data_IF_853494935715
#
_entry.id   IF_853494935715
#
_cell.length_a   1.000
_cell.length_b   1.000
_cell.length_c   1.000
_cell.angle_alpha   90.00
_cell.angle_beta   90.00
_cell.angle_gamma   90.00
#
_symmetry.space_group_name_H-M   'P 1'
#
loop_
_entity.id
_entity.type
_entity.pdbx_description
1 polymer ?
#
# COMPACT_ATOMS: atom_id res chain seq x y z
N UNK A 1 21.85 -8.52 5.71
CA UNK A 1 20.46 -7.31 5.10
C UNK A 1 20.91 -6.56 4.29
N UNK A 2 20.06 -6.24 3.32
CA UNK A 2 20.15 -5.59 2.30
C UNK A 2 19.67 -4.14 2.36
N UNK A 3 21.23 -3.15 2.18
CA UNK A 3 21.20 -1.97 2.95
C UNK A 3 20.77 -0.82 2.67
N UNK A 4 19.14 -1.31 2.23
CA UNK A 4 18.78 0.05 1.40
C UNK A 4 17.20 0.15 1.63
N UNK A 5 16.94 0.17 3.21
CA UNK A 5 15.24 0.10 3.96
C UNK A 5 14.69 1.70 2.97
N UNK A 6 13.65 1.70 2.56
CA UNK A 6 12.64 2.79 2.50
C UNK A 6 13.06 3.41 3.19
N UNK A 7 13.20 4.91 2.73
CA UNK A 7 13.48 6.48 3.68
C UNK A 7 12.26 7.03 3.06
N UNK A 8 11.52 7.41 2.04
CA UNK A 8 10.93 8.16 1.73
C UNK A 8 9.38 7.48 2.51
N UNK A 9 8.73 8.14 3.47
CA UNK A 9 7.52 8.02 3.87
C UNK A 9 6.68 8.08 2.57
N UNK A 10 6.78 8.80 1.84
CA UNK A 10 5.76 9.13 0.52
C UNK A 10 6.19 7.78 -0.42
N UNK A 11 6.59 7.07 -0.34
CA UNK A 11 6.53 5.60 -1.04
C UNK A 11 6.04 5.13 -0.98
N UNK A 12 4.70 4.92 -1.55
CA UNK A 12 3.83 4.00 -1.46
C UNK A 12 4.30 2.80 -2.38
N UNK A 13 4.32 2.31 -2.88
CA UNK A 13 5.51 1.49 -3.64
C UNK A 13 5.98 0.25 -2.74
N UNK A 14 6.08 0.69 -1.52
CA UNK A 14 6.50 -0.41 -0.58
C UNK A 14 5.53 -1.63 -0.33
N UNK A 15 4.33 -0.81 -0.56
CA UNK A 15 3.15 -1.62 0.17
C UNK A 15 2.66 -2.20 -1.47
N UNK A 16 2.95 -3.74 -0.87
CA UNK A 16 2.04 -5.05 -1.82
C UNK A 16 1.51 -4.79 -2.70
N UNK A 17 0.90 -4.52 -4.02
CA UNK A 17 -0.28 -3.86 -4.54
C UNK A 17 -0.45 -3.13 -5.21
N UNK A 18 0.73 -2.00 -4.80
CA UNK A 18 0.60 -1.20 -5.05
C UNK A 18 1.70 -0.17 -6.45
N UNK A 19 1.20 -0.02 -7.09
CA UNK A 19 1.95 0.37 -8.60
C UNK A 19 2.31 1.70 -8.33
N UNK A 20 3.52 2.23 -9.59
CA UNK A 20 3.32 3.89 -9.50
C UNK A 20 2.14 4.30 -9.81
N UNK A 21 1.66 4.38 -11.26
CA UNK A 21 0.14 4.63 -11.15
C UNK A 21 -0.74 4.24 -10.21
N UNK A 22 -0.84 3.58 -9.06
CA UNK A 22 -1.80 3.44 -8.40
C UNK A 22 -1.25 4.17 -6.90
N UNK A 23 -0.07 4.73 -7.13
CA UNK A 23 0.50 5.29 -5.35
C UNK A 23 0.29 6.88 -6.28
N UNK A 24 0.27 7.44 -7.58
CA UNK A 24 -0.29 9.00 -8.20
C UNK A 24 -1.46 8.90 -8.23
N UNK A 25 -2.82 7.86 -8.13
CA UNK A 25 -4.21 7.80 -8.06
C UNK A 25 -4.01 8.50 -6.44
N UNK A 26 -3.40 7.55 -5.43
CA UNK A 26 -3.82 7.92 -4.36
C UNK A 26 -3.44 9.22 -3.66
N UNK A 27 -2.21 9.49 -3.97
CA UNK A 27 -1.59 11.12 -3.77
C UNK A 27 -2.78 12.06 -4.65
N UNK A 28 -3.24 12.11 -5.62
CA UNK A 28 -4.42 13.12 -6.04
C UNK A 28 -5.18 12.56 -5.15
N UNK A 29 -5.95 11.95 -4.53
CA UNK A 29 -6.54 11.71 -3.24
C UNK A 29 -6.29 12.29 -1.82
N UNK A 30 -5.34 12.95 -1.47
CA UNK A 30 -4.40 13.06 -0.26
C UNK A 30 -4.17 12.05 -0.02
N UNK A 31 -3.92 10.89 -0.03
CA UNK A 31 -3.73 9.80 0.42
C UNK A 31 -2.07 10.06 0.29
N UNK A 32 -0.85 10.59 0.51
CA UNK A 32 0.21 10.68 -0.06
C UNK A 32 1.22 10.43 0.97
N UNK A 33 1.33 9.26 2.37
CA UNK A 33 2.01 8.47 2.67
C UNK A 33 1.86 7.35 3.18
N UNK A 34 2.68 6.75 3.93
CA UNK A 34 2.19 5.47 4.51
C UNK A 34 1.07 5.94 5.92
N UNK A 35 1.36 7.23 6.97
CA UNK A 35 0.85 7.35 7.65
C UNK A 35 -1.03 7.37 7.24
N UNK A 36 -1.07 8.28 6.08
CA UNK A 36 -2.33 8.83 5.61
C UNK A 36 -2.94 7.23 5.08
N UNK A 37 -1.82 6.11 4.42
CA UNK A 37 -2.38 5.19 3.46
C UNK A 37 -3.21 4.37 4.46
N UNK A 38 -2.18 3.99 5.85
CA UNK A 38 -2.72 3.44 7.31
C UNK A 38 -3.91 3.83 7.78
N UNK A 39 -4.53 5.28 7.63
CA UNK A 39 -5.46 5.58 8.67
C UNK A 39 -6.81 5.60 7.20
N UNK A 40 -6.37 5.08 5.92
CA UNK A 40 -7.44 5.34 4.93
C UNK A 40 -8.37 3.71 4.88
N UNK A 41 -9.52 4.11 5.13
CA UNK A 41 -10.58 3.01 5.45
C UNK A 41 -10.38 2.22 4.27
N UNK A 42 -10.91 0.80 4.02
CA UNK A 42 -10.61 -0.03 2.68
C UNK A 42 -11.80 0.68 1.99
N UNK A 43 -13.14 1.08 2.46
CA UNK A 43 -14.09 1.22 1.34
C UNK A 43 -13.71 2.58 0.81
N UNK A 44 -13.09 3.25 0.97
CA UNK A 44 -12.65 4.30 0.38
C UNK A 44 -11.66 4.38 -0.29
N UNK A 45 -10.60 3.59 -0.24
CA UNK A 45 -9.73 3.09 -0.88
C UNK A 45 -10.54 2.36 -2.21
N UNK A 46 -11.20 1.85 -2.38
CA UNK A 46 -11.79 0.88 -3.15
C UNK A 46 -12.46 1.70 -3.93
N UNK A 47 -13.12 3.09 -3.55
CA UNK A 47 -14.22 3.85 -3.98
C UNK A 47 -13.27 4.76 -4.88
N UNK A 48 -12.14 5.07 -4.26
CA UNK A 48 -10.95 6.10 -5.23
C UNK A 48 -10.29 5.02 -6.61
N UNK A 49 -9.97 3.38 -6.46
CA UNK A 49 -10.16 3.20 -7.56
C UNK A 49 -11.17 2.66 -8.80
N UNK A 50 -12.17 2.34 -7.65
CA UNK A 50 -13.16 2.33 -8.93
C UNK A 50 -13.65 3.96 -9.56
N UNK A 51 -13.22 4.76 -8.95
CA UNK A 51 -13.76 6.21 -9.93
C UNK A 51 -12.56 6.31 -11.42
N UNK A 52 -11.25 5.55 -11.21
CA UNK A 52 -10.66 5.64 -12.40
C UNK A 52 -10.55 4.67 -13.55
N UNK A 53 -11.64 3.27 -12.95
CA UNK A 53 -12.15 2.66 -13.97
C UNK A 53 -10.96 1.04 -14.66
N UNK A 54 -11.86 0.51 -15.19
CA UNK A 54 -11.47 -0.81 -15.09
C UNK A 54 -10.39 -1.74 -14.73
N UNK A 55 -8.92 -0.69 -15.08
CA UNK A 55 -7.70 -1.45 -14.66
C UNK A 55 -7.69 -1.18 -13.19
N UNK A 56 -8.06 -0.22 -12.68
CA UNK A 56 -7.45 -0.03 -11.14
C UNK A 56 -8.89 -0.73 -10.16
N UNK A 57 -10.49 -0.92 -10.77
CA UNK A 57 -11.12 -1.18 -10.04
C UNK A 57 -10.70 -3.06 -9.36
N UNK A 58 -10.08 -3.29 -10.16
CA UNK A 58 -9.95 -4.90 -9.91
C UNK A 58 -8.91 -5.03 -9.00
N UNK A 59 -8.25 -3.91 -8.91
CA UNK A 59 -7.20 -4.37 -7.43
C UNK A 59 -7.82 -4.39 -5.97
N UNK A 60 -7.28 -5.25 -5.36
CA UNK A 60 -8.03 -5.11 -3.84
C UNK A 60 -6.95 -4.48 -3.13
N UNK A 61 -7.40 -3.12 -2.15
CA UNK A 61 -6.82 -2.60 -1.16
C UNK A 61 -6.61 -3.22 -0.21
N UNK A 62 -7.77 -4.53 0.56
CA UNK A 62 -7.53 -4.93 1.40
C UNK A 62 -6.32 -4.57 2.57
N UNK A 63 -5.33 -4.81 1.85
CA UNK A 63 -3.79 -5.51 2.96
C UNK A 63 -3.60 -3.95 3.00
N UNK A 64 -3.64 -2.87 2.28
CA UNK A 64 -2.73 -2.08 2.38
C UNK A 64 -2.79 -1.25 3.14
N UNK A 65 -3.72 -0.49 4.17
CA UNK A 65 -3.74 -0.18 5.68
C UNK A 65 -2.80 -0.69 6.29
N UNK A 66 -2.59 -1.98 6.79
CA UNK A 66 -2.22 -2.56 7.26
C UNK A 66 -0.46 -3.11 7.02
N UNK A 67 -0.46 -3.18 5.78
CA UNK A 67 0.99 -3.02 5.23
C UNK A 67 1.88 -1.45 5.54
N UNK A 68 1.08 -0.38 5.17
CA UNK A 68 1.27 0.92 5.60
C UNK A 68 1.31 1.35 6.91
N UNK A 69 1.03 0.82 7.71
CA UNK A 69 1.13 0.36 8.95
C UNK A 69 2.25 0.10 9.42
N UNK A 70 2.72 -1.24 9.10
CA UNK A 70 3.82 -1.64 9.43
C UNK A 70 5.03 -0.28 8.87
N UNK A 71 5.09 0.02 7.49
CA UNK A 71 5.70 1.15 7.16
C UNK A 71 6.03 2.02 8.08
N UNK A 72 4.69 2.75 8.35
CA UNK A 72 5.11 3.80 9.34
C UNK A 72 5.44 3.65 10.47
N UNK A 73 5.86 2.53 11.43
CA UNK A 73 6.15 2.11 12.11
C UNK A 73 8.27 1.75 12.05
N UNK A 74 8.32 1.71 10.70
CA UNK A 74 9.54 1.05 10.52
C UNK A 74 9.69 -0.07 10.83
N UNK A 75 8.94 -0.98 10.61
CA UNK A 75 8.63 -2.59 11.34
C UNK A 75 9.38 -3.45 9.85
N UNK A 76 9.52 -2.94 9.03
CA UNK A 76 10.53 -4.06 8.08
C UNK A 76 10.46 -4.83 7.88
N UNK A 77 11.02 -5.79 8.85
CA UNK A 77 10.74 -6.83 9.17
C UNK A 77 9.69 -7.87 9.06
N UNK A 78 8.71 -7.27 9.98
CA UNK A 78 7.28 -7.67 9.88
C UNK A 78 6.71 -7.25 8.63
N UNK A 79 6.71 -6.23 8.05
CA UNK A 79 6.33 -6.20 6.76
C UNK A 79 6.40 -6.79 5.63
N UNK A 80 7.88 -7.44 5.68
CA UNK A 80 8.04 -7.85 4.50
C UNK A 80 7.57 -9.95 4.97
N UNK A 81 7.74 -9.88 6.45
CA UNK A 81 6.84 -11.25 6.50
C UNK A 81 5.51 -11.58 6.31
N UNK A 82 4.70 -10.47 6.44
CA UNK A 82 3.13 -10.41 5.77
C UNK A 82 2.85 -10.23 4.59
N UNK A 83 4.05 -9.37 3.79
CA UNK A 83 3.51 -9.94 2.22
C UNK A 83 4.47 -10.69 1.80
N UNK A 84 4.98 -11.76 2.33
CA UNK A 84 5.54 -12.80 2.34
C UNK A 84 4.54 -14.28 2.58
N UNK A 85 3.40 -13.87 3.56
CA UNK A 85 2.58 -14.74 3.58
C UNK A 85 1.15 -14.31 2.70
N UNK A 86 1.16 -13.02 2.18
CA UNK A 86 0.27 -12.84 1.32
C UNK A 86 0.09 -13.30 0.05
N UNK A 87 1.51 -13.58 -0.64
CA UNK A 87 1.67 -13.80 -1.65
C UNK A 87 1.77 -15.72 -1.91
N UNK A 88 2.51 -16.02 -0.15
CA UNK A 88 2.88 -17.60 -0.30
C UNK A 88 1.07 -17.92 -0.03
N UNK A 89 -0.15 -17.30 0.29
CA UNK A 89 -1.12 -18.10 0.73
C UNK A 89 -2.52 -17.53 -0.45
N UNK A 90 -1.64 -16.91 -1.80
CA UNK A 90 -2.56 -16.91 -2.92
C UNK A 90 -2.35 -17.77 -4.00
N UNK A 91 -1.90 -18.96 -3.50
CA UNK A 91 -1.67 -20.29 -4.32
C UNK A 91 -3.09 -21.02 -4.00
#
# INVERSE_FOLDING_TARGET
>A
MPNNLPNDPRDLKVIEGIGPKTEEILKEHGISNWIELSKTDVEHLRAILRSKGAPFSILDPTTWPEQARLAANAEWERLKQYQDYLIGGRG
#
